data_IF_009086294621
#
_entry.id   IF_009086294621
#
_cell.length_a   1.000
_cell.length_b   1.000
_cell.length_c   1.000
_cell.angle_alpha   90.00
_cell.angle_beta   90.00
_cell.angle_gamma   90.00
#
_symmetry.space_group_name_H-M   'P 1'
#
loop_
_entity.id
_entity.type
_entity.pdbx_description
1 polymer ?
#
# COMPACT_ATOMS: atom_id res chain seq x y z
N UNK A 1 20.97 14.60 -35.11
CA UNK A 1 21.43 14.35 -33.52
C UNK A 1 21.74 15.44 -32.62
N UNK A 2 20.60 15.30 -31.80
CA UNK A 2 20.56 16.65 -30.35
C UNK A 2 22.12 16.36 -29.79
N UNK A 3 22.86 17.19 -29.81
CA UNK A 3 24.33 17.13 -28.99
C UNK A 3 23.83 16.84 -27.42
N UNK A 4 22.66 17.24 -26.81
CA UNK A 4 22.29 17.00 -25.58
C UNK A 4 22.28 15.05 -25.14
N UNK A 5 22.05 14.49 -26.33
CA UNK A 5 22.00 12.96 -26.10
C UNK A 5 23.45 12.56 -25.95
N UNK A 6 24.49 13.09 -26.00
CA UNK A 6 25.76 12.94 -25.76
C UNK A 6 26.19 12.54 -24.82
N UNK A 7 25.81 13.53 -23.88
CA UNK A 7 26.34 13.61 -22.63
C UNK A 7 25.23 13.25 -21.39
N UNK A 8 23.96 12.60 -21.85
CA UNK A 8 23.36 11.80 -21.34
C UNK A 8 23.93 10.89 -20.31
N UNK A 9 23.91 10.68 -19.20
CA UNK A 9 24.40 9.74 -17.92
C UNK A 9 23.35 8.27 -18.24
N UNK A 10 23.79 7.28 -18.31
CA UNK A 10 22.42 6.26 -17.88
C UNK A 10 22.14 6.56 -16.38
N UNK A 11 20.88 6.38 -16.13
CA UNK A 11 19.82 5.90 -15.32
C UNK A 11 20.57 5.09 -14.22
N UNK A 12 20.65 6.07 -12.87
CA UNK A 12 21.36 5.13 -11.97
C UNK A 12 20.15 3.66 -11.43
N UNK A 13 20.53 2.73 -11.68
CA UNK A 13 20.03 1.31 -11.46
C UNK A 13 20.27 0.78 -9.86
N UNK A 14 19.44 0.60 -8.76
CA UNK A 14 19.97 0.01 -7.46
C UNK A 14 19.96 -1.73 -8.16
N UNK A 15 21.16 -2.42 -6.94
CA UNK A 15 21.51 -3.38 -7.30
C UNK A 15 19.87 -3.89 -7.02
N UNK A 16 19.05 -3.90 -6.42
CA UNK A 16 17.90 -4.37 -5.45
C UNK A 16 17.03 -4.53 -6.78
N UNK A 17 16.78 -3.36 -7.42
CA UNK A 17 15.93 -2.98 -8.85
C UNK A 17 16.36 -4.41 -10.02
N UNK A 18 18.23 -4.20 -9.82
CA UNK A 18 18.62 -5.71 -11.36
C UNK A 18 18.10 -6.52 -10.64
N UNK A 19 18.43 -6.79 -9.29
CA UNK A 19 18.14 -8.30 -8.81
C UNK A 19 16.80 -8.84 -9.20
N UNK A 20 15.28 -7.63 -8.84
CA UNK A 20 14.24 -8.11 -8.62
C UNK A 20 13.87 -8.15 -10.57
N UNK A 21 14.35 -7.59 -11.19
CA UNK A 21 14.18 -8.20 -12.59
C UNK A 21 14.20 -9.66 -13.08
N UNK A 22 15.71 -10.07 -12.33
CA UNK A 22 16.57 -11.24 -13.02
C UNK A 22 15.53 -11.78 -12.49
N UNK A 23 14.82 -11.57 -11.50
CA UNK A 23 13.80 -12.59 -10.27
C UNK A 23 12.54 -12.75 -11.66
N UNK A 24 12.29 -11.44 -11.46
CA UNK A 24 11.02 -11.87 -12.16
C UNK A 24 11.14 -12.33 -13.75
N UNK A 25 11.91 -11.94 -14.31
CA UNK A 25 12.76 -12.76 -15.99
C UNK A 25 12.64 -14.26 -15.80
N UNK A 26 13.30 -14.64 -14.53
CA UNK A 26 13.35 -16.13 -14.67
C UNK A 26 12.28 -16.61 -13.41
N UNK A 27 11.16 -15.83 -12.98
CA UNK A 27 10.18 -16.95 -12.36
C UNK A 27 9.00 -15.73 -12.81
N UNK A 28 8.36 -15.22 -14.18
CA UNK A 28 7.08 -15.28 -14.86
C UNK A 28 6.08 -15.33 -13.78
N UNK A 29 5.86 -16.98 -13.05
CA UNK A 29 4.56 -16.92 -12.11
C UNK A 29 4.20 -16.62 -11.03
N UNK A 30 5.70 -15.63 -10.28
CA UNK A 30 5.76 -15.19 -8.95
C UNK A 30 4.42 -13.90 -9.06
N UNK A 31 4.43 -13.27 -10.77
CA UNK A 31 3.39 -12.15 -9.91
C UNK A 31 2.24 -12.58 -10.11
N UNK A 32 1.50 -13.82 -10.43
CA UNK A 32 0.49 -14.67 -10.15
C UNK A 32 0.37 -14.83 -8.83
N UNK A 33 1.43 -15.70 -8.32
CA UNK A 33 1.49 -15.65 -6.73
C UNK A 33 1.13 -15.15 -5.78
N UNK A 34 2.03 -13.35 -6.48
CA UNK A 34 2.13 -12.46 -5.08
C UNK A 34 0.66 -11.62 -5.23
N UNK A 35 -0.22 -11.61 -6.32
CA UNK A 35 -1.76 -11.44 -6.23
C UNK A 35 -2.60 -12.63 -5.67
N UNK A 36 -2.49 -13.80 -5.76
CA UNK A 36 -3.05 -14.71 -5.00
C UNK A 36 -2.95 -14.75 -3.51
N UNK A 37 -1.31 -14.30 -3.47
CA UNK A 37 -1.20 -14.34 -2.11
C UNK A 37 -1.93 -12.79 -0.95
N UNK A 38 -1.95 -11.85 -1.99
CA UNK A 38 -2.66 -10.85 -1.54
C UNK A 38 -3.92 -11.12 -1.71
N UNK A 39 -4.22 -11.62 -2.56
CA UNK A 39 -5.84 -12.19 -2.23
C UNK A 39 -6.14 -12.71 -0.93
N UNK A 40 -5.68 -13.66 -0.22
CA UNK A 40 -5.68 -14.09 0.43
C UNK A 40 -6.05 -13.43 1.91
N UNK A 41 -5.80 -12.31 1.73
CA UNK A 41 -5.52 -11.65 3.91
C UNK A 41 -5.39 -10.30 3.50
N UNK A 42 -5.59 -9.77 2.62
CA UNK A 42 -5.50 -8.10 1.45
C UNK A 42 -6.87 -8.05 0.95
N UNK A 43 -6.98 -8.20 -0.23
CA UNK A 43 -8.27 -8.21 -0.99
C UNK A 43 -8.94 -8.33 -0.33
N UNK A 44 -10.18 -8.32 0.37
CA UNK A 44 -11.32 -8.35 1.41
C UNK A 44 -12.59 -7.68 1.12
N UNK A 45 -13.37 -8.97 0.17
CA UNK A 45 -14.51 -7.94 -0.17
C UNK A 45 -15.23 -7.53 0.67
N UNK A 46 -15.74 -6.39 0.88
CA UNK A 46 -16.37 -5.16 1.98
C UNK A 46 -17.80 -5.64 1.38
N UNK A 47 -18.96 -6.02 2.29
CA UNK A 47 -20.45 -5.78 2.22
C UNK A 47 -20.36 -4.36 3.36
N UNK A 48 -21.46 -4.16 1.68
CA UNK A 48 -21.64 -2.93 1.58
C UNK A 48 -22.84 -2.37 2.60
N UNK A 49 -23.81 -2.84 2.64
CA UNK A 49 -24.94 -2.59 3.81
C UNK A 49 -24.01 -2.72 5.30
N UNK A 50 -23.40 -3.84 5.54
CA UNK A 50 -23.01 -4.24 6.86
C UNK A 50 -22.08 -2.87 6.93
N UNK A 51 -21.50 -2.78 6.35
CA UNK A 51 -20.08 -1.63 6.58
C UNK A 51 -21.21 -0.70 6.31
N UNK A 52 -22.35 -0.08 6.58
CA UNK A 52 -23.67 1.19 6.58
C UNK A 52 -23.60 0.90 8.18
N UNK A 53 -24.22 -0.54 8.48
CA UNK A 53 -24.82 -0.39 9.39
C UNK A 53 -23.65 0.12 10.84
N UNK A 54 -22.34 -1.02 10.85
CA UNK A 54 -21.14 -0.47 11.57
C UNK A 54 -20.91 1.28 11.38
N UNK A 55 -21.17 1.88 10.75
CA UNK A 55 -21.24 3.29 10.44
C UNK A 55 -21.76 4.01 11.45
N UNK A 56 -23.75 3.04 11.32
CA UNK A 56 -24.70 3.81 11.96
C UNK A 56 -24.54 3.20 13.56
N UNK A 57 -23.70 2.85 13.77
CA UNK A 57 -23.60 2.13 15.07
C UNK A 57 -21.88 3.06 15.72
N UNK A 58 -21.88 3.64 15.44
CA UNK A 58 -20.08 4.35 15.77
C UNK A 58 -20.60 5.02 17.01
N UNK A 59 -19.81 4.60 18.05
CA UNK A 59 -19.90 5.64 19.32
C UNK A 59 -18.71 6.61 19.00
N UNK A 60 -19.09 7.65 19.40
CA UNK A 60 -17.77 9.21 19.45
C UNK A 60 -17.11 8.27 20.12
N UNK A 61 -15.43 8.40 19.66
CA UNK A 61 -13.86 8.54 20.45
C UNK A 61 -13.41 10.08 21.03
N UNK A 62 -13.14 10.05 22.22
CA UNK A 62 -12.41 11.17 22.46
C UNK A 62 -10.81 10.64 21.95
N UNK A 63 -10.80 12.29 21.63
CA UNK A 63 -9.09 12.14 21.06
C UNK A 63 -8.02 11.51 21.32
N UNK A 64 -8.35 11.25 22.63
CA UNK A 64 -7.33 11.04 23.64
C UNK A 64 -7.76 10.17 24.49
N UNK A 65 -7.69 9.11 25.12
CA UNK A 65 -8.58 7.90 25.86
C UNK A 65 -8.49 8.67 27.67
N UNK A 66 -7.48 9.03 27.64
CA UNK A 66 -7.27 9.46 28.90
C UNK A 66 -7.23 11.01 29.22
N UNK A 67 -8.20 11.43 28.36
CA UNK A 67 -8.16 13.19 28.48
C UNK A 67 -9.29 13.20 29.50
N UNK A 68 -8.91 13.51 30.92
CA UNK A 68 -9.97 14.24 31.68
C UNK A 68 -10.97 15.25 30.97
N UNK A 69 -12.11 15.40 32.00
CA UNK A 69 -13.40 16.18 31.52
C UNK A 69 -12.97 17.31 32.20
N UNK A 70 -12.82 19.19 31.34
CA UNK A 70 -12.33 20.20 31.68
C UNK A 70 -13.14 19.87 32.88
N UNK A 71 -12.08 20.68 34.35
CA UNK A 71 -13.48 21.04 35.28
C UNK A 71 -14.13 22.16 34.84
N UNK A 72 -15.37 22.74 35.39
CA UNK A 72 -15.81 23.67 35.04
C UNK A 72 -15.46 24.14 36.42
N UNK A 73 -14.97 25.56 36.22
CA UNK A 73 -15.15 26.52 37.40
C UNK A 73 -16.47 27.36 37.60
#
# INVERSE_FOLDING_TARGET
MSLARIFQRPHYRSEVTQFLDDLKQSRPELDLQQRQGRALLWDKQIDRELQAEFKAGRVKQAPYVYQTAPTQD
#
